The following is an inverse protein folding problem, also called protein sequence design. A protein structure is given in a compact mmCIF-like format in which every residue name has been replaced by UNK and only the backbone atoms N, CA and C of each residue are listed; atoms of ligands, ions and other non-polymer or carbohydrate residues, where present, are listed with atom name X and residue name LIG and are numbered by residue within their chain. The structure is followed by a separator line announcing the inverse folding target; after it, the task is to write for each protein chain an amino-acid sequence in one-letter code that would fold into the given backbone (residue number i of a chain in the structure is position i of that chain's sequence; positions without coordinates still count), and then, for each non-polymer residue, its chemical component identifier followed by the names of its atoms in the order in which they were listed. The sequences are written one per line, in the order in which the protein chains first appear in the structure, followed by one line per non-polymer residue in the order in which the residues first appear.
data_IF_011396887366
#
_entry.id   IF_011396887366
#
_cell.length_a   1.000
_cell.length_b   1.000
_cell.length_c   1.000
_cell.angle_alpha   90.00
_cell.angle_beta   90.00
_cell.angle_gamma   90.00
#
_symmetry.space_group_name_H-M   'P 1'
#
loop_
_entity.id
_entity.type
_entity.pdbx_description
1 polymer ?
#
# COMPACT_ATOMS: atom_id res chain seq x y z
N UNK A 1 17.77 -11.89 -20.20
CA UNK A 1 18.99 -12.43 -19.64
C UNK A 1 19.19 -12.08 -17.83
N UNK A 2 19.15 -13.10 -16.86
CA UNK A 2 19.68 -13.13 -15.55
C UNK A 2 18.83 -13.81 -14.64
N UNK A 3 18.68 -15.16 -14.99
CA UNK A 3 18.56 -16.19 -14.05
C UNK A 3 19.32 -16.26 -13.40
N UNK A 4 20.91 -16.56 -13.89
CA UNK A 4 22.10 -16.92 -13.11
C UNK A 4 22.27 -16.20 -11.85
N UNK A 5 21.93 -14.97 -12.29
CA UNK A 5 22.53 -14.21 -11.37
C UNK A 5 21.78 -13.91 -9.83
N UNK A 6 20.18 -13.90 -9.77
CA UNK A 6 19.32 -14.21 -8.75
C UNK A 6 20.06 -16.00 -8.60
N UNK A 7 20.28 -16.82 -8.61
CA UNK A 7 20.44 -18.33 -8.08
C UNK A 7 22.00 -17.75 -7.20
N UNK A 8 23.11 -16.80 -8.13
CA UNK A 8 24.13 -16.99 -7.52
C UNK A 8 24.24 -16.40 -5.80
N UNK A 9 23.50 -15.24 -6.04
CA UNK A 9 23.25 -14.09 -5.02
C UNK A 9 22.32 -14.70 -3.74
N UNK A 10 21.56 -15.39 -3.91
CA UNK A 10 20.65 -16.16 -3.38
C UNK A 10 21.44 -17.13 -2.03
N UNK A 11 21.93 -17.96 -3.22
CA UNK A 11 23.12 -18.93 -2.53
C UNK A 11 24.31 -18.55 -1.58
N UNK A 12 24.57 -17.69 -2.67
CA UNK A 12 25.97 -17.07 -0.89
C UNK A 12 25.09 -15.86 0.07
N UNK A 13 24.03 -15.15 -0.32
CA UNK A 13 23.84 -14.82 1.07
C UNK A 13 23.18 -15.96 1.89
N UNK A 14 22.19 -16.82 1.47
CA UNK A 14 21.93 -17.88 2.45
C UNK A 14 23.07 -18.55 2.88
N UNK A 15 24.08 -19.01 2.59
CA UNK A 15 25.59 -19.69 3.46
C UNK A 15 26.35 -18.34 3.82
N UNK A 16 26.01 -17.52 3.70
CA UNK A 16 26.94 -16.21 4.37
C UNK A 16 25.67 -15.66 5.62
N UNK A 17 24.85 -15.90 5.44
CA UNK A 17 23.99 -15.92 6.85
C UNK A 17 23.88 -16.52 7.87
N UNK A 18 24.00 -17.91 7.36
CA UNK A 18 24.31 -19.84 8.24
C UNK A 18 25.71 -19.39 8.68
N UNK A 19 26.62 -17.99 8.69
CA UNK A 19 27.53 -18.11 9.79
C UNK A 19 27.33 -17.48 11.20
N UNK A 20 26.03 -16.68 11.01
CA UNK A 20 25.30 -15.69 12.13
C UNK A 20 25.08 -16.76 12.90
N UNK A 21 25.27 -16.58 14.54
CA UNK A 21 24.30 -17.62 15.48
C UNK A 21 22.83 -16.99 15.79
N UNK A 22 22.24 -15.98 15.26
CA UNK A 22 21.01 -15.51 15.31
C UNK A 22 20.33 -14.13 14.41
N UNK A 23 19.45 -14.34 14.01
CA UNK A 23 18.63 -13.78 12.55
C UNK A 23 18.04 -12.90 13.07
N UNK A 24 17.58 -11.53 12.64
CA UNK A 24 16.45 -10.74 12.86
C UNK A 24 15.98 -10.06 11.66
N UNK A 25 14.83 -10.93 11.24
CA UNK A 25 13.50 -10.66 10.13
C UNK A 25 13.14 -9.26 10.82
N UNK A 26 12.73 -8.23 9.67
CA UNK A 26 11.84 -7.41 9.77
C UNK A 26 10.66 -7.24 9.52
N UNK A 27 10.50 -8.36 9.57
CA UNK A 27 8.88 -9.15 9.61
C UNK A 27 8.80 -10.40 9.75
N UNK A 28 7.60 -11.24 10.57
CA UNK A 28 7.61 -12.32 10.48
C UNK A 28 7.36 -13.35 9.39
N UNK A 29 7.18 -12.14 8.12
CA UNK A 29 7.17 -12.73 6.76
C UNK A 29 8.51 -13.36 6.29
N UNK A 30 9.72 -12.29 6.75
CA UNK A 30 10.79 -12.49 6.81
C UNK A 30 11.36 -13.59 7.22
N UNK A 31 10.91 -13.64 8.35
CA UNK A 31 11.41 -15.02 9.55
C UNK A 31 11.06 -15.96 9.14
N UNK A 32 9.86 -16.38 8.84
CA UNK A 32 9.25 -17.31 8.19
C UNK A 32 10.19 -18.36 6.61
N UNK A 33 9.96 -16.90 5.97
CA UNK A 33 10.77 -17.30 4.60
C UNK A 33 12.28 -18.08 4.82
N UNK A 34 13.56 -17.09 6.29
CA UNK A 34 14.55 -17.78 6.50
C UNK A 34 14.32 -19.02 6.92
N UNK A 35 13.37 -19.23 8.26
CA UNK A 35 12.72 -20.99 8.42
C UNK A 35 12.41 -21.79 7.68
N UNK A 36 11.57 -21.36 6.82
CA UNK A 36 11.65 -22.47 5.24
C UNK A 36 12.76 -22.80 4.16
N UNK A 37 13.51 -21.66 4.62
CA UNK A 37 15.01 -22.47 3.83
C UNK A 37 16.05 -22.68 4.95
N UNK A 38 15.58 -23.58 6.24
CA UNK A 38 16.23 -23.92 6.96
C UNK A 38 16.97 -23.22 8.28
N UNK A 39 16.86 -22.30 8.11
CA UNK A 39 17.48 -21.75 9.72
C UNK A 39 16.63 -22.06 10.67
N UNK A 40 17.25 -22.11 11.70
CA UNK A 40 16.56 -22.35 13.35
C UNK A 40 15.94 -21.15 13.72
N UNK A 41 14.52 -22.09 14.09
CA UNK A 41 13.34 -21.23 14.29
C UNK A 41 13.72 -20.52 15.58
N UNK A 42 14.72 -20.84 16.60
CA UNK A 42 15.00 -20.82 18.02
C UNK A 42 16.05 -19.61 17.79
N UNK A 43 16.81 -19.14 16.71
CA UNK A 43 18.04 -18.19 16.34
C UNK A 43 17.25 -16.97 15.62
N UNK A 44 15.77 -16.93 15.74
CA UNK A 44 15.33 -16.51 14.75
C UNK A 44 14.34 -14.81 15.30
N UNK A 45 14.49 -13.94 15.68
CA UNK A 45 13.87 -13.28 15.66
C UNK A 45 13.16 -11.96 14.93
N UNK A 46 11.93 -11.86 15.26
CA UNK A 46 11.06 -10.52 14.13
C UNK A 46 11.44 -9.29 14.84
N UNK A 47 11.88 -8.29 14.57
CA UNK A 47 11.81 -6.70 14.99
C UNK A 47 11.13 -6.15 13.87
N UNK A 48 10.00 -5.68 13.87
CA UNK A 48 9.09 -4.43 13.23
C UNK A 48 9.93 -3.33 12.91
N UNK A 49 9.94 -2.85 12.17
CA UNK A 49 10.64 -1.24 11.98
C UNK A 49 9.00 -0.85 12.31
N UNK A 50 9.81 -0.14 13.26
CA UNK A 50 8.65 0.76 14.08
C UNK A 50 8.48 2.00 13.35
N UNK A 51 6.71 2.45 13.54
CA UNK A 51 6.13 3.70 12.98
C UNK A 51 6.01 4.37 14.55
N UNK A 52 5.98 5.59 13.92
CA UNK A 52 6.25 6.90 14.97
C UNK A 52 4.34 7.26 14.72
N UNK A 53 3.22 6.73 15.54
CA UNK A 53 2.08 6.77 15.68
C UNK A 53 1.35 8.62 16.31
N UNK A 54 2.53 8.94 16.84
CA UNK A 54 1.98 10.41 17.13
C UNK A 54 1.22 11.32 16.70
N UNK A 55 0.31 12.01 17.32
CA UNK A 55 -0.86 12.88 16.15
C UNK A 55 -0.49 13.78 15.37
N UNK A 56 -0.05 14.07 14.03
CA UNK A 56 0.38 14.70 13.73
C UNK A 56 -1.02 15.44 12.65
N UNK A 57 -0.69 16.97 12.75
CA UNK A 57 -1.53 17.88 11.92
C UNK A 57 -1.13 18.00 10.60
N UNK A 58 -1.63 17.69 9.62
CA UNK A 58 -1.18 17.69 8.40
C UNK A 58 -1.08 19.49 7.72
N UNK A 59 0.05 19.70 6.94
CA UNK A 59 -0.12 20.78 6.65
C UNK A 59 -0.89 21.62 5.89
N UNK A 60 -1.56 20.79 4.97
CA UNK A 60 -3.22 21.21 4.48
C UNK A 60 -4.07 20.42 4.35
N UNK A 61 -5.15 20.93 4.96
CA UNK A 61 -6.59 20.56 4.61
C UNK A 61 -6.96 19.62 2.94
N UNK A 62 -7.63 18.92 3.26
CA UNK A 62 -7.77 17.55 2.36
C UNK A 62 -8.20 18.30 1.03
N UNK A 63 -9.26 19.52 0.86
CA UNK A 63 -9.86 20.06 -0.39
C UNK A 63 -8.40 21.21 -0.75
N UNK A 64 -7.66 21.65 -0.20
CA UNK A 64 -6.31 22.36 -0.67
C UNK A 64 -5.59 21.54 -1.09
N UNK A 65 -5.47 20.65 -0.73
CA UNK A 65 -4.36 19.29 -1.09
C UNK A 65 -4.85 19.34 -2.54
N UNK A 66 -5.94 18.69 -2.69
CA UNK A 66 -6.33 17.98 -3.89
C UNK A 66 -6.07 18.98 -5.06
N UNK A 67 -6.89 19.90 -4.43
CA UNK A 67 -6.57 21.50 -5.62
C UNK A 67 -5.30 21.76 -5.87
N UNK A 68 -4.32 21.47 -4.63
CA UNK A 68 -2.61 21.95 -5.43
C UNK A 68 -2.47 20.72 -5.80
N UNK A 69 -2.73 19.61 -5.83
CA UNK A 69 -1.95 18.73 -6.84
C UNK A 69 -3.37 18.32 -8.23
N UNK A 70 -3.74 19.40 -8.52
CA UNK A 70 -4.83 19.49 -10.15
C UNK A 70 -5.77 18.51 -9.91
N UNK A 71 -6.51 17.87 -8.60
CA UNK A 71 -7.52 16.78 -8.55
C UNK A 71 -8.58 17.53 -8.31
N UNK A 72 -9.83 17.59 -8.77
CA UNK A 72 -10.66 17.91 -8.68
C UNK A 72 -11.58 16.84 -7.87
N UNK A 73 -12.11 16.87 -6.58
CA UNK A 73 -13.20 16.39 -5.64
C UNK A 73 -13.83 17.34 -5.13
N UNK A 74 -15.68 16.67 -5.29
CA UNK A 74 -16.29 17.43 -3.97
C UNK A 74 -16.71 16.71 -3.46
N UNK A 75 -17.55 17.15 -2.26
CA UNK A 75 -17.57 16.90 -0.60
C UNK A 75 -18.12 15.24 -0.60
N UNK A 76 -18.88 14.58 -1.95
CA UNK A 76 -19.42 13.10 -1.80
C UNK A 76 -18.40 12.43 -2.42
N UNK A 77 -17.37 12.74 -2.98
CA UNK A 77 -16.43 12.15 -3.99
C UNK A 77 -15.44 11.33 -2.66
N UNK A 78 -15.22 9.69 -3.19
CA UNK A 78 -14.51 9.31 -2.73
C UNK A 78 -12.79 9.05 -3.00
N UNK A 79 -12.09 9.77 -2.27
CA UNK A 79 -10.29 9.14 -3.08
C UNK A 79 -9.93 8.56 -2.62
N UNK A 80 -9.45 7.79 -3.74
CA UNK A 80 -8.48 6.23 -3.20
C UNK A 80 -6.99 7.08 -3.73
N UNK A 81 -5.70 6.81 -3.17
CA UNK A 81 -4.57 7.31 -3.04
C UNK A 81 -3.74 5.90 -3.27
N UNK A 82 -2.66 6.04 -4.01
CA UNK A 82 -1.44 4.98 -3.83
C UNK A 82 -0.20 5.92 -3.50
N UNK A 83 0.67 5.90 -3.27
CA UNK A 83 1.71 6.35 -2.64
C UNK A 83 2.67 5.22 -2.40
N UNK A 84 3.76 5.68 -4.11
CA UNK A 84 4.77 3.89 -4.78
C UNK A 84 5.72 5.00 -5.11
N UNK A 85 6.81 4.03 -5.63
CA UNK A 85 7.98 4.32 -6.80
C UNK A 85 7.35 3.33 -7.84
N UNK A 86 6.98 4.60 -9.33
CA UNK A 86 6.45 3.80 -10.53
C UNK A 86 7.20 2.50 -11.29
N UNK A 87 7.46 1.56 -10.54
CA UNK A 87 8.14 0.41 -11.12
C UNK A 87 7.26 -0.56 -11.04
N UNK A 88 8.06 -2.12 -12.15
CA UNK A 88 6.98 -3.06 -12.37
C UNK A 88 6.46 -3.75 -10.61
N UNK A 89 7.46 -3.48 -10.01
CA UNK A 89 6.91 -4.25 -8.50
C UNK A 89 5.81 -3.76 -7.60
N UNK A 90 5.72 -2.78 -7.93
CA UNK A 90 4.88 -1.67 -7.28
C UNK A 90 3.14 -2.07 -7.81
N UNK A 91 3.42 -2.14 -9.34
CA UNK A 91 2.38 -2.71 -10.49
C UNK A 91 0.78 -1.99 -10.58
N UNK A 92 1.07 -1.10 -10.09
CA UNK A 92 -0.02 0.24 -10.34
C UNK A 92 -0.46 0.41 -11.81
N UNK A 93 -0.18 -0.36 -12.81
CA UNK A 93 -1.21 -0.69 -13.71
C UNK A 93 -2.46 -1.51 -13.66
N UNK A 94 -2.11 -2.65 -12.45
CA UNK A 94 -3.66 -2.55 -11.77
C UNK A 94 -4.49 -2.39 -10.81
N UNK A 95 -4.04 -1.22 -10.31
CA UNK A 95 -4.81 -0.83 -9.84
C UNK A 95 -5.44 0.65 -10.84
N UNK A 96 -5.06 1.16 -11.89
CA UNK A 96 -5.71 1.80 -12.79
C UNK A 96 -6.88 1.06 -13.87
N UNK A 97 -6.72 -0.37 -13.59
CA UNK A 97 -7.37 -1.17 -14.34
C UNK A 97 -8.74 -0.72 -13.70
N UNK A 98 -8.36 -1.73 -11.90
CA UNK A 98 -9.48 -1.52 -11.28
C UNK A 98 -10.42 -0.52 -10.98
N UNK A 99 -9.65 0.14 -11.08
CA UNK A 99 -10.05 1.79 -10.82
C UNK A 99 -11.25 2.10 -12.06
N UNK A 100 -10.55 2.12 -13.26
CA UNK A 100 -11.48 2.40 -14.51
C UNK A 100 -12.39 1.01 -14.11
N UNK A 101 -12.60 -0.02 -14.01
CA UNK A 101 -13.59 -0.97 -13.90
C UNK A 101 -14.81 -0.38 -13.00
N UNK A 102 -14.48 0.17 -11.99
CA UNK A 102 -15.19 0.89 -10.40
C UNK A 102 -15.83 2.25 -11.13
N UNK A 103 -15.41 2.67 -11.79
CA UNK A 103 -15.40 4.08 -11.65
C UNK A 103 -16.39 3.99 -13.20
N UNK A 104 -17.13 2.59 -13.69
CA UNK A 104 -18.31 3.02 -14.72
C UNK A 104 -19.76 2.92 -13.68
N UNK A 105 -19.38 2.41 -12.66
CA UNK A 105 -20.83 1.99 -11.43
C UNK A 105 -20.97 3.26 -11.04
N UNK A 106 -19.64 3.79 -10.30
CA UNK A 106 -19.24 4.85 -9.58
C UNK A 106 -18.59 5.92 -9.76
N UNK A 107 -19.11 7.03 -10.50
CA UNK A 107 -18.74 8.12 -11.01
C UNK A 107 -18.18 8.86 -9.95
N UNK A 108 -18.42 9.15 -8.88
CA UNK A 108 -17.95 9.91 -7.64
C UNK A 108 -16.28 9.25 -7.28
N UNK A 109 -15.37 8.36 -7.70
CA UNK A 109 -14.77 7.92 -7.52
C UNK A 109 -13.28 9.17 -8.00
N UNK A 110 -12.36 8.62 -7.02
CA UNK A 110 -11.00 9.74 -8.01
C UNK A 110 -9.99 9.03 -7.19
N UNK A 111 -8.85 9.26 -8.01
CA UNK A 111 -7.79 8.23 -8.42
C UNK A 111 -6.44 9.36 -8.15
N UNK A 112 -5.65 9.51 -6.74
CA UNK A 112 -4.25 9.69 -6.39
C UNK A 112 -2.96 9.21 -6.35
N UNK A 113 -2.29 9.28 -7.55
CA UNK A 113 -1.30 8.82 -7.89
C UNK A 113 -0.10 9.51 -7.40
N UNK A 114 0.66 9.00 -6.15
CA UNK A 114 1.61 9.74 -5.55
C UNK A 114 3.36 8.95 -5.99
N UNK A 115 4.11 9.66 -6.38
CA UNK A 115 5.34 8.77 -6.93
C UNK A 115 5.97 9.00 -8.33
N UNK A 116 6.82 8.45 -8.62
CA UNK A 116 7.58 8.80 -9.84
C UNK A 116 8.43 7.44 -10.20
N UNK A 117 8.66 7.23 -11.21
CA UNK A 117 9.71 5.81 -11.90
C UNK A 117 9.48 5.53 -13.19
N UNK A 118 10.31 4.43 -13.94
CA UNK A 118 10.54 4.38 -14.98
C UNK A 118 8.80 3.98 -15.93
N UNK A 119 8.01 3.57 -15.23
CA UNK A 119 6.44 3.34 -15.39
C UNK A 119 5.83 4.28 -15.59
N UNK A 120 6.05 5.30 -15.06
CA UNK A 120 4.91 6.64 -15.32
C UNK A 120 4.66 7.30 -16.75
N UNK A 121 5.39 7.20 -17.36
CA UNK A 121 4.70 7.31 -18.62
C UNK A 121 4.04 6.62 -19.41
N UNK A 122 4.15 4.94 -19.00
CA UNK A 122 3.55 4.04 -19.54
C UNK A 122 1.72 3.84 -18.53
N UNK A 123 1.95 4.46 -17.39
CA UNK A 123 0.82 4.39 -16.70
C UNK A 123 0.06 5.50 -16.56
N UNK A 124 0.62 6.96 -17.09
CA UNK A 124 -0.06 7.97 -17.61
C UNK A 124 -0.86 7.61 -18.96
N UNK A 125 -0.41 7.28 -19.81
CA UNK A 125 -0.84 6.57 -21.50
C UNK A 125 -1.67 5.44 -20.99
N UNK A 126 -2.09 4.70 -19.91
CA UNK A 126 -2.71 3.82 -19.25
C UNK A 126 -3.96 4.12 -18.78
N UNK A 127 -3.65 5.01 -17.81
CA UNK A 127 -4.54 6.06 -17.26
C UNK A 127 -5.79 6.55 -18.42
N UNK A 128 -4.83 7.51 -19.09
CA UNK A 128 -5.70 8.12 -20.24
C UNK A 128 -6.71 7.92 -21.27
N UNK A 129 -6.45 6.26 -21.28
CA UNK A 129 -7.02 5.33 -22.41
C UNK A 129 -8.21 5.00 -21.32
N UNK A 130 -8.42 4.30 -19.79
CA UNK A 130 -9.13 3.63 -19.62
C UNK A 130 -9.86 4.55 -18.16
N UNK A 131 -9.37 5.46 -17.71
CA UNK A 131 -10.00 5.78 -16.79
C UNK A 131 -11.01 7.27 -17.19
N UNK A 132 -12.16 7.53 -16.41
CA UNK A 132 -13.29 8.78 -16.77
C UNK A 132 -11.68 9.95 -16.68
N UNK A 133 -12.12 11.23 -17.92
CA UNK A 133 -11.40 12.38 -17.84
C UNK A 133 -11.30 13.50 -16.45
N UNK A 134 -10.73 13.95 -16.06
CA UNK A 134 -10.66 14.84 -14.33
C UNK A 134 -10.86 13.69 -13.36
N UNK A 135 -10.84 12.45 -13.41
CA UNK A 135 -11.36 11.38 -12.34
C UNK A 135 -9.97 10.70 -11.58
N UNK A 136 -8.47 11.40 -12.21
CA UNK A 136 -7.37 10.55 -11.84
C UNK A 136 -6.20 11.87 -11.81
N UNK A 137 -5.42 11.60 -10.90
CA UNK A 137 -4.39 13.03 -10.87
C UNK A 137 -2.67 12.34 -10.76
N UNK A 138 -1.69 12.00 -11.87
CA UNK A 138 -0.48 11.70 -10.94
C UNK A 138 0.40 13.33 -10.64
N UNK A 139 0.30 13.16 -9.11
CA UNK A 139 1.30 14.13 -8.28
C UNK A 139 2.23 14.50 -8.44
N UNK A 140 3.23 13.29 -8.49
CA UNK A 140 4.26 13.03 -8.68
C UNK A 140 5.40 12.88 -7.38
N UNK A 141 6.34 13.11 -7.07
CA UNK A 141 7.05 13.02 -6.34
C UNK A 141 6.35 14.18 -4.56
N UNK A 142 6.02 13.17 -3.65
CA UNK A 142 5.38 13.93 -2.70
C UNK A 142 6.37 14.02 -1.62
N UNK A 143 6.33 14.89 -0.95
CA UNK A 143 7.18 14.99 0.71
C UNK A 143 6.32 15.71 1.87
N UNK A 144 5.38 16.17 1.61
CA UNK A 144 3.88 15.91 2.73
C UNK A 144 3.29 14.88 2.79
N UNK A 145 3.67 14.07 3.09
CA UNK A 145 2.97 12.47 3.28
C UNK A 145 1.72 12.84 4.30
N UNK A 146 2.01 13.40 5.05
CA UNK A 146 0.53 13.31 6.08
C UNK A 146 -0.38 14.44 5.60
N UNK A 147 -0.30 15.10 4.64
CA UNK A 147 -1.71 16.26 3.92
C UNK A 147 -1.92 14.97 2.76
N UNK A 148 -0.94 14.27 1.84
CA UNK A 148 -1.54 12.92 1.27
C UNK A 148 -2.40 12.16 1.80
N UNK A 149 -1.98 11.61 3.02
CA UNK A 149 -3.13 10.73 3.36
C UNK A 149 -4.40 11.20 4.12
N UNK A 150 -3.94 12.50 4.38
CA UNK A 150 -5.15 13.23 5.37
C UNK A 150 -6.26 13.34 4.25
N UNK A 151 -5.64 13.76 3.09
CA UNK A 151 -7.03 13.46 1.41
C UNK A 151 -6.94 12.79 0.90
N UNK A 152 -6.70 11.07 1.44
CA UNK A 152 -7.55 10.09 0.98
C UNK A 152 -8.85 9.63 2.35
N UNK A 153 -9.93 8.93 1.24
CA UNK A 153 -10.31 8.14 2.21
C UNK A 153 -10.24 6.52 2.05
N UNK A 154 -9.49 6.24 1.26
CA UNK A 154 -9.32 4.75 0.69
C UNK A 154 -7.38 4.73 0.53
N UNK A 155 -6.80 3.95 1.10
CA UNK A 155 -5.40 4.08 0.94
C UNK A 155 -5.15 2.52 -0.03
N UNK A 156 -4.44 2.71 -0.98
CA UNK A 156 -4.11 1.02 -1.80
C UNK A 156 -2.72 0.72 -2.04
N UNK A 157 -2.39 -0.63 -2.19
CA UNK A 157 -1.18 -1.09 -2.26
C UNK A 157 -1.23 -1.87 -3.38
N UNK A 158 -1.03 -2.37 -4.70
CA UNK A 158 -0.92 -3.11 -5.58
C UNK A 158 0.13 -4.13 -5.80
N UNK A 159 1.32 -3.82 -4.71
CA UNK A 159 2.51 -4.68 -5.02
C UNK A 159 2.47 -5.88 -5.17
N UNK A 160 3.22 -6.70 -5.98
CA UNK A 160 3.54 -7.97 -6.42
C UNK A 160 4.54 -8.83 -5.22
N UNK A 161 5.59 -7.69 -4.02
CA UNK A 161 6.21 -8.74 -3.33
C UNK A 161 6.34 -7.48 -2.24
N UNK A 162 6.26 -7.57 -0.75
CA UNK A 162 6.24 -6.75 -0.08
C UNK A 162 7.04 -7.49 1.18
N UNK A 163 8.14 -6.83 1.92
CA UNK A 163 8.42 -7.47 3.59
C UNK A 163 7.71 -6.80 4.49
N UNK A 164 7.50 -5.35 4.29
CA UNK A 164 6.72 -4.30 5.65
C UNK A 164 6.25 -3.09 4.89
N UNK A 165 5.13 -3.10 4.28
CA UNK A 165 5.03 -2.25 3.41
C UNK A 165 4.64 -0.55 4.26
N UNK A 166 5.04 0.27 4.76
CA UNK A 166 5.36 1.59 5.24
C UNK A 166 4.14 2.70 4.95
N UNK A 167 3.65 2.30 3.41
CA UNK A 167 2.23 3.08 3.15
C UNK A 167 1.32 2.23 3.74
N UNK A 168 0.94 1.24 4.27
CA UNK A 168 -0.05 0.59 4.99
C UNK A 168 -0.40 1.17 6.71
N UNK A 169 1.47 1.28 6.82
CA UNK A 169 1.24 2.15 8.50
C UNK A 169 1.22 3.42 8.75
N UNK A 170 1.32 4.28 7.48
CA UNK A 170 1.60 5.50 7.25
C UNK A 170 0.19 5.58 7.24
N UNK A 171 -0.76 5.20 6.39
CA UNK A 171 -2.33 5.50 5.94
C UNK A 171 -2.97 5.20 7.02
N UNK A 172 -2.65 4.14 7.92
CA UNK A 172 -3.44 3.50 8.98
C UNK A 172 -3.37 4.47 10.36
N UNK A 173 -1.65 5.67 10.14
CA UNK A 173 -1.76 6.81 11.06
C UNK A 173 -3.09 8.01 10.75
N UNK A 174 -3.78 8.12 10.03
CA UNK A 174 -4.09 8.83 8.92
C UNK A 174 -5.43 7.96 9.10
N UNK A 175 -5.92 7.06 9.98
CA UNK A 175 -7.37 5.95 9.66
C UNK A 175 -7.59 5.91 8.30
N UNK A 176 -7.34 5.86 7.64
CA UNK A 176 -7.48 5.50 5.94
C UNK A 176 -7.65 4.09 6.16
N UNK A 177 -8.59 3.79 5.53
CA UNK A 177 -9.07 2.47 4.78
C UNK A 177 -8.05 1.71 3.74
N UNK A 178 -8.20 0.87 4.09
CA UNK A 178 -6.94 0.09 3.07
C UNK A 178 -7.11 -1.38 2.13
N UNK A 179 -6.69 -0.68 0.73
CA UNK A 179 -7.16 -2.22 0.50
C UNK A 179 -5.88 -2.49 -0.48
N UNK A 180 -5.40 -3.84 -0.07
CA UNK A 180 -3.90 -4.14 -0.64
C UNK A 180 -3.83 -5.27 -1.69
N UNK A 181 -2.99 -5.64 -1.81
CA UNK A 181 -2.57 -7.14 -2.71
C UNK A 181 -2.19 -7.77 -1.68
N UNK A 182 -2.46 -9.17 -1.60
CA UNK A 182 -1.95 -10.21 -0.55
C UNK A 182 -1.00 -11.08 -1.02
N UNK A 183 -0.05 -10.45 -0.77
CA UNK A 183 1.23 -10.89 -1.19
C UNK A 183 2.02 -10.52 0.25
N UNK A 184 3.38 -11.23 0.21
CA UNK A 184 4.28 -10.92 1.53
C UNK A 184 4.06 -11.02 2.94
N UNK A 185 4.29 -9.73 3.16
CA UNK A 185 4.28 -9.27 4.93
C UNK A 185 2.97 -8.76 5.20
N UNK A 186 2.02 -8.49 4.02
CA UNK A 186 0.94 -7.69 3.72
C UNK A 186 0.09 -8.39 4.54
N UNK A 187 -0.22 -9.31 4.71
CA UNK A 187 -1.67 -10.30 5.65
C UNK A 187 -0.85 -10.18 7.04
N UNK A 188 -0.04 -10.19 7.39
CA UNK A 188 0.15 -10.16 8.65
C UNK A 188 -0.25 -8.56 9.44
N UNK A 189 -0.49 -7.37 8.53
CA UNK A 189 -0.61 -6.31 8.83
C UNK A 189 -2.29 -6.15 8.79
N UNK A 190 -2.65 -7.03 7.80
CA UNK A 190 -4.42 -6.58 7.05
C UNK A 190 -4.77 -7.69 7.57
N UNK A 191 -5.78 -7.76 7.98
CA UNK A 191 -7.05 -9.14 8.18
C UNK A 191 -8.29 -8.61 7.03
N UNK A 192 -8.26 -9.65 6.22
CA UNK A 192 -9.76 -9.05 5.45
C UNK A 192 -10.58 -8.98 5.57
N UNK A 193 -11.65 -8.21 5.44
CA UNK A 193 -12.78 -7.86 6.03
C UNK A 193 -12.78 -7.51 7.40
N UNK A 194 -11.31 -7.04 8.00
CA UNK A 194 -11.26 -6.51 9.55
C UNK A 194 -10.61 -5.72 9.60
N UNK A 195 -9.24 -5.16 9.18
CA UNK A 195 -8.49 -3.94 9.25
C UNK A 195 -8.11 -3.97 7.59
N UNK A 196 -8.71 -4.53 6.72
CA UNK A 196 -8.69 -3.79 5.25
C UNK A 196 -9.24 -4.49 4.69
N UNK A 197 -8.98 -4.56 3.13
CA UNK A 197 -9.71 -5.67 2.17
C UNK A 197 -8.43 -5.94 1.53
N UNK A 198 -8.09 -7.04 0.99
CA UNK A 198 -6.94 -7.92 0.33
C UNK A 198 -8.06 -8.66 -0.79
N UNK A 199 -7.09 -8.20 -1.99
CA UNK A 199 -7.31 -8.84 -3.10
C UNK A 199 -6.00 -9.46 -3.82
N UNK A 200 -6.39 -10.85 -4.85
CA UNK A 200 -5.16 -11.39 -5.47
C UNK A 200 -4.46 -10.34 -6.08
N UNK A 201 -2.90 -10.62 -5.90
CA UNK A 201 -2.16 -9.69 -7.06
C UNK A 201 -2.54 -10.02 -8.33
N UNK A 202 -2.52 -8.96 -9.25
CA UNK A 202 -2.95 -8.57 -11.02
C UNK A 202 -4.32 -9.04 -10.56
N UNK A 203 -5.23 -9.08 -10.06
CA UNK A 203 -6.39 -9.21 -9.92
C UNK A 203 -7.35 -7.99 -10.72
N UNK A 204 -6.91 -7.16 -10.86
CA UNK A 204 -7.93 -5.41 -11.74
C UNK A 204 -9.49 -6.00 -11.10
N UNK A 205 -10.42 -7.08 -11.39
CA UNK A 205 -11.60 -7.27 -11.31
C UNK A 205 -12.09 -7.30 -9.67
N UNK A 206 -11.05 -8.65 -9.05
CA UNK A 206 -11.24 -8.09 -7.29
C UNK A 206 -11.06 -7.28 -6.61
N UNK A 207 -9.86 -6.23 -7.37
CA UNK A 207 -9.38 -4.81 -7.00
C UNK A 207 -10.22 -3.71 -7.12
N UNK A 208 -11.41 -4.02 -8.56
CA UNK A 208 -12.24 -3.44 -8.90
C UNK A 208 -13.49 -3.44 -7.57
N UNK A 209 -13.90 -4.67 -7.46
CA UNK A 209 -14.77 -4.64 -6.97
C UNK A 209 -15.10 -4.46 -5.65
N UNK A 210 -13.49 -4.30 -4.90
CA UNK A 210 -13.21 -3.91 -3.63
C UNK A 210 -12.83 -2.09 -3.99
N UNK A 211 -12.59 -1.40 -4.60
CA UNK A 211 -12.85 -0.35 -4.98
C UNK A 211 -15.11 -0.03 -4.54
N UNK A 212 -15.51 -0.49 -5.44
CA UNK A 212 -16.86 -0.35 -5.54
C UNK A 212 -17.50 -0.38 -3.91
N UNK A 213 -17.06 -1.62 -3.56
CA UNK A 213 -17.27 -1.90 -1.65
C UNK A 213 -17.22 -0.30 -0.83
N UNK A 214 -16.04 -0.02 -1.24
CA UNK A 214 -15.55 1.06 -0.15
C UNK A 214 -16.23 2.63 -1.06
N UNK A 215 -16.21 2.51 -2.09
CA UNK A 215 -17.10 3.75 -2.95
C UNK A 215 -18.50 3.71 -2.18
N UNK A 216 -19.29 2.62 -2.08
CA UNK A 216 -20.44 2.60 -1.45
C UNK A 216 -21.01 2.93 0.33
N UNK A 217 -20.12 2.82 0.40
CA UNK A 217 -20.03 2.64 2.28
C UNK A 217 -18.67 3.52 3.00
N UNK A 218 -19.33 4.55 3.55
CA UNK A 218 -18.67 5.49 3.93
C UNK A 218 -18.06 4.65 5.67
N UNK A 219 -19.34 4.14 6.17
CA UNK A 219 -19.33 3.40 7.48
C UNK A 219 -18.17 2.15 7.58
N UNK A 220 -18.30 1.21 6.30
CA UNK A 220 -16.94 0.38 5.88
C UNK A 220 -16.09 0.94 6.16
N UNK A 221 -15.52 2.14 5.53
CA UNK A 221 -14.12 2.81 5.75
C UNK A 221 -14.08 3.40 6.89
N UNK A 222 -14.27 4.03 7.68
CA UNK A 222 -14.17 4.14 9.06
C UNK A 222 -14.08 3.16 9.94
N UNK A 223 -14.59 2.28 10.02
CA UNK A 223 -14.57 1.21 10.68
C UNK A 223 -13.40 -0.20 10.11
N UNK A 224 -13.11 -0.21 9.38
CA UNK A 224 -12.00 -0.96 8.54
C UNK A 224 -10.74 0.18 8.84
N UNK A 225 -10.49 1.22 8.69
CA UNK A 225 -9.72 2.76 9.26
C UNK A 225 -8.90 2.36 10.27
N UNK A 226 -10.18 2.68 11.51
CA UNK A 226 -10.30 2.54 12.57
C UNK A 226 -9.55 1.37 13.50
N UNK A 227 -10.06 0.32 12.81
CA UNK A 227 -9.32 -1.06 13.51
C UNK A 227 -8.25 -1.32 12.89
N UNK A 228 -7.77 -1.12 11.50
CA UNK A 228 -5.82 -0.91 11.21
C UNK A 228 -5.48 0.03 12.01
N UNK A 229 -6.05 1.22 12.51
CA UNK A 229 -5.01 2.26 12.86
C UNK A 229 -4.99 1.74 14.72
N UNK A 230 -5.62 0.58 15.31
CA UNK A 230 -5.53 0.41 16.55
C UNK A 230 -5.01 -0.77 16.54
N UNK A 231 -4.47 -1.54 15.36
CA UNK A 231 -4.17 -2.93 15.11
C UNK A 231 -2.49 -2.30 15.07
N UNK A 232 -2.50 -1.43 13.92
CA UNK A 232 -0.92 -0.81 13.56
C UNK A 232 -0.29 0.06 14.94
N UNK A 233 -1.06 1.00 15.59
CA UNK A 233 -0.37 1.26 16.95
C UNK A 233 0.17 0.52 17.90
N UNK A 234 -0.54 -0.80 17.95
CA UNK A 234 -0.60 -1.53 19.04
C UNK A 234 0.73 -1.97 18.42
N UNK A 235 1.23 -2.77 17.52
CA UNK A 235 1.70 -3.95 17.15
C UNK A 235 3.13 -3.56 16.26
N UNK A 236 2.76 -1.89 15.31
CA UNK A 236 4.32 -1.64 14.75
C UNK A 236 4.43 -0.55 15.22
N UNK A 237 4.07 0.28 16.38
CA UNK A 237 4.59 1.63 16.87
C UNK A 237 6.20 1.47 16.97
N UNK A 238 7.03 2.57 17.33
CA UNK A 238 8.43 2.48 17.75
C UNK A 238 8.35 2.06 19.16
N UNK A 239 7.60 2.22 20.02
CA UNK A 239 7.13 1.73 21.06
C UNK A 239 6.90 0.43 21.66
N UNK A 240 6.03 -0.57 20.62
CA UNK A 240 5.86 -1.72 20.23
C UNK A 240 6.78 -2.52 20.11
N UNK A 241 7.79 -1.55 19.40
CA UNK A 241 9.62 -2.62 18.49
C UNK A 241 10.53 -2.32 19.45
#
# INVERSE_FOLDING_TARGET
GRPLHRLTFGTINTIALRCFDYHIGVSDAVSQMLISRGFDPQTMFSIYNGVDFTPRTPAMGREDYLKSVGLEAGADDVVFGIAARLNPVKDVATLIRGFALAAKEHPNIRLLIAGDGEEREMLEKLAAELCPKGSYVFAGWVTDMDSFYHALDVNTLTSLSETFPYAITEGARMHCATIASDVGGIPYIIEHGVTGLLFHPQDAEALGACIGRLAESRAMREQLGENLYEKASREFSIDAT
#
